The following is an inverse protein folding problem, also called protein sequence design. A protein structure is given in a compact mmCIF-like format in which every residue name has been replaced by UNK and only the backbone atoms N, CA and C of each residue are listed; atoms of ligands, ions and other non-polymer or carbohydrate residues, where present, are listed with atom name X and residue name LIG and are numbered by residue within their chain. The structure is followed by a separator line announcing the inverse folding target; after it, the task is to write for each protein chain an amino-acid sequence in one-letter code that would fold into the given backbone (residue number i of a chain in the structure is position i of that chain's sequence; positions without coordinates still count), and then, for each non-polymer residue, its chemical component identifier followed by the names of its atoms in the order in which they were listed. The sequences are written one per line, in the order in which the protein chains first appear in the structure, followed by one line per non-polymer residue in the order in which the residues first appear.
data_IF_437127517424
#
_entry.id   IF_437127517424
#
_cell.length_a   1.000
_cell.length_b   1.000
_cell.length_c   1.000
_cell.angle_alpha   90.00
_cell.angle_beta   90.00
_cell.angle_gamma   90.00
#
_symmetry.space_group_name_H-M   'P 1'
#
loop_
_entity.id
_entity.type
_entity.pdbx_description
1 polymer ?
#
# COMPACT_ATOMS: atom_id res chain seq x y z
N UNK A 1 -18.75 9.87 -17.87
CA UNK A 1 -17.70 9.29 -18.53
C UNK A 1 -16.52 9.22 -17.83
N UNK A 2 -16.42 8.41 -16.25
CA UNK A 2 -14.82 8.21 -15.91
C UNK A 2 -13.23 7.98 -16.10
N UNK A 3 -12.99 9.11 -17.37
CA UNK A 3 -11.62 8.91 -18.21
C UNK A 3 -10.61 9.12 -16.87
N UNK A 4 -10.35 7.63 -16.33
CA UNK A 4 -9.46 7.26 -15.44
C UNK A 4 -8.92 6.17 -15.73
N UNK A 5 -8.57 5.90 -17.06
CA UNK A 5 -8.21 4.51 -17.77
C UNK A 5 -6.72 4.30 -17.81
N UNK A 6 -5.83 5.14 -17.00
CA UNK A 6 -4.17 4.09 -16.86
C UNK A 6 -4.17 3.19 -15.97
N UNK A 7 -3.72 1.94 -16.12
CA UNK A 7 -3.39 0.93 -15.08
C UNK A 7 -2.27 1.92 -14.21
N UNK A 8 -2.10 1.34 -12.96
CA UNK A 8 -1.29 1.41 -11.65
C UNK A 8 -0.35 0.76 -12.12
N UNK A 9 0.96 1.16 -12.41
CA UNK A 9 2.18 0.90 -12.81
C UNK A 9 2.96 0.82 -11.46
N UNK A 10 3.33 2.07 -11.07
CA UNK A 10 4.74 1.83 -9.68
C UNK A 10 3.73 3.50 -8.62
N UNK A 11 4.68 3.24 -8.12
CA UNK A 11 4.51 4.64 -6.90
C UNK A 11 6.22 5.16 -6.67
N UNK A 12 5.99 6.98 -6.95
CA UNK A 12 7.64 6.75 -6.77
C UNK A 12 7.58 7.74 -5.02
N UNK A 13 8.27 7.07 -4.61
CA UNK A 13 8.33 7.96 -2.76
C UNK A 13 8.48 8.98 -2.92
N UNK A 14 9.32 9.31 -3.60
CA UNK A 14 10.32 10.80 -3.71
C UNK A 14 9.49 12.00 -3.96
N UNK A 15 8.69 12.05 -5.08
CA UNK A 15 7.98 12.51 -5.54
C UNK A 15 6.80 12.34 -5.12
N UNK A 16 6.10 11.47 -4.23
CA UNK A 16 5.27 11.08 -3.68
C UNK A 16 3.87 11.28 -4.93
N UNK A 17 4.08 10.25 -5.75
CA UNK A 17 3.13 10.40 -7.22
C UNK A 17 2.78 8.80 -7.36
N UNK A 18 1.77 8.43 -7.90
CA UNK A 18 1.05 7.63 -8.68
C UNK A 18 2.23 7.88 -10.21
N UNK A 19 3.12 6.00 -10.50
CA UNK A 19 3.33 6.26 -12.10
C UNK A 19 2.25 5.46 -12.89
N UNK A 20 1.54 5.87 -13.61
CA UNK A 20 0.46 5.05 -14.31
C UNK A 20 1.04 5.13 -15.66
N UNK A 21 0.53 4.06 -16.18
CA UNK A 21 0.63 3.62 -17.56
C UNK A 21 0.60 4.74 -18.54
N UNK A 22 1.52 5.87 -19.32
CA UNK A 22 1.85 6.46 -20.09
C UNK A 22 2.63 7.67 -19.34
N UNK A 23 2.35 8.83 -19.31
CA UNK A 23 2.60 9.61 -18.98
C UNK A 23 2.60 10.66 -17.91
N UNK A 24 1.21 10.32 -17.34
CA UNK A 24 0.50 10.94 -15.92
C UNK A 24 0.97 10.77 -14.59
N UNK A 25 1.30 11.38 -13.47
CA UNK A 25 2.02 11.65 -12.44
C UNK A 25 0.93 12.28 -11.47
N UNK A 26 -0.52 11.37 -11.01
CA UNK A 26 -1.14 12.29 -10.01
C UNK A 26 -0.59 11.93 -9.02
N UNK A 27 -0.81 13.20 -7.79
CA UNK A 27 -0.37 13.04 -6.93
C UNK A 27 -1.16 12.17 -5.49
N UNK A 28 -0.81 11.24 -4.47
CA UNK A 28 -1.39 10.76 -3.70
C UNK A 28 -2.19 11.44 -2.92
N UNK A 29 -3.51 11.01 -2.18
CA UNK A 29 -4.19 11.66 -1.26
C UNK A 29 -3.13 11.85 -0.21
N UNK A 30 -3.83 13.24 0.47
CA UNK A 30 -3.05 13.55 1.86
C UNK A 30 -3.06 12.29 3.01
N UNK A 31 -1.70 12.07 3.20
CA UNK A 31 -2.04 11.21 4.56
C UNK A 31 -1.37 10.46 3.88
N UNK A 32 -0.96 9.68 2.76
CA UNK A 32 -0.49 8.67 1.83
C UNK A 32 0.73 8.74 2.11
N UNK A 33 1.92 10.03 1.60
CA UNK A 33 3.33 9.98 1.83
C UNK A 33 3.06 10.96 3.54
N UNK A 34 2.25 11.08 3.93
CA UNK A 34 2.92 11.39 5.68
C UNK A 34 3.83 10.48 6.19
N UNK A 35 4.90 10.90 6.29
CA UNK A 35 6.19 10.41 7.27
C UNK A 35 7.12 10.90 6.93
N UNK A 36 8.39 11.06 7.76
CA UNK A 36 9.84 11.33 7.43
C UNK A 36 10.38 10.35 7.91
N UNK A 37 10.71 9.61 7.01
CA UNK A 37 11.26 8.60 7.18
C UNK A 37 12.64 8.94 6.19
N UNK A 38 13.15 9.71 7.00
CA UNK A 38 14.61 10.65 5.78
C UNK A 38 15.36 9.49 6.33
N UNK A 39 15.66 9.09 7.56
CA UNK A 39 16.85 8.48 8.11
C UNK A 39 16.45 6.84 8.37
N UNK A 40 17.08 6.12 7.80
CA UNK A 40 17.05 4.38 7.97
C UNK A 40 17.94 4.38 9.11
N UNK A 41 17.46 4.86 10.02
CA UNK A 41 18.16 4.64 11.49
C UNK A 41 16.98 2.99 12.20
N UNK A 42 17.92 2.30 12.79
CA UNK A 42 17.33 1.25 13.45
C UNK A 42 16.37 1.05 14.11
N UNK A 43 15.89 2.16 14.79
CA UNK A 43 14.08 2.46 15.15
C UNK A 43 13.33 2.21 14.35
N UNK A 44 13.73 3.24 12.93
CA UNK A 44 12.62 3.26 11.65
C UNK A 44 12.56 1.88 11.22
N UNK A 45 13.62 1.30 10.92
CA UNK A 45 13.72 -0.04 10.45
C UNK A 45 12.70 -1.39 11.04
N UNK A 46 12.99 -1.16 12.61
CA UNK A 46 12.47 -1.95 13.57
C UNK A 46 10.24 -1.44 13.40
N UNK A 47 10.33 -0.20 13.62
CA UNK A 47 9.01 0.04 13.47
C UNK A 47 8.36 -0.47 12.03
N UNK A 48 8.82 -0.52 10.86
CA UNK A 48 8.75 -0.99 9.39
C UNK A 48 8.29 -2.41 9.71
N UNK A 49 9.39 -3.08 10.20
CA UNK A 49 9.18 -4.87 10.72
C UNK A 49 8.11 -5.12 11.52
N UNK A 50 8.28 -4.46 13.09
CA UNK A 50 6.61 -4.47 13.62
C UNK A 50 5.47 -4.00 11.99
N UNK A 51 5.72 -3.38 11.61
CA UNK A 51 3.89 -3.19 10.93
C UNK A 51 3.80 -4.38 9.57
N UNK A 52 4.89 -4.40 8.69
CA UNK A 52 4.51 -5.46 8.08
C UNK A 52 4.34 -6.73 8.81
N UNK A 53 4.66 -7.34 10.35
CA UNK A 53 4.63 -8.54 11.10
C UNK A 53 2.69 -7.83 11.13
N UNK A 54 2.43 -6.87 11.68
CA UNK A 54 0.69 -7.01 11.91
C UNK A 54 0.46 -7.05 10.89
N UNK A 55 0.72 -6.27 9.44
CA UNK A 55 -0.22 -6.64 8.29
C UNK A 55 -0.44 -8.21 8.10
N UNK A 56 0.81 -8.99 7.95
CA UNK A 56 1.05 -10.41 7.67
C UNK A 56 -0.32 -10.97 8.89
N UNK A 57 0.08 -10.72 10.03
CA UNK A 57 -0.94 -11.16 11.08
C UNK A 57 -2.43 -11.09 10.86
N UNK A 58 -2.85 -9.94 10.68
CA UNK A 58 -4.12 -9.48 10.40
C UNK A 58 -4.73 -10.38 8.69
N UNK A 59 -3.87 -10.32 8.08
CA UNK A 59 -4.01 -10.96 6.64
C UNK A 59 -4.38 -12.39 6.82
N UNK A 60 -3.18 -12.90 7.95
CA UNK A 60 -3.82 -14.42 8.36
C UNK A 60 -4.75 -14.49 9.14
N UNK A 61 -5.34 -13.63 10.18
CA UNK A 61 -6.30 -13.81 10.49
C UNK A 61 -7.36 -13.67 9.66
N UNK A 62 -7.83 -13.19 8.42
CA UNK A 62 -8.75 -12.56 7.72
C UNK A 62 -9.09 -13.92 6.55
N UNK A 63 -7.79 -14.82 6.31
CA UNK A 63 -7.87 -16.06 5.75
C UNK A 63 -8.05 -17.45 6.35
N UNK A 64 -7.99 -17.23 7.03
CA UNK A 64 -8.29 -18.26 8.87
C UNK A 64 -9.98 -18.05 8.77
N UNK A 65 -10.19 -16.97 8.87
CA UNK A 65 -11.96 -16.40 8.93
C UNK A 65 -12.57 -16.78 7.71
N UNK A 66 -12.34 -16.14 6.59
CA UNK A 66 -12.29 -16.17 5.41
C UNK A 66 -12.94 -17.71 4.66
N UNK A 67 -12.09 -19.01 5.50
CA UNK A 67 -12.55 -20.19 4.72
C UNK A 67 -13.82 -20.25 5.26
N UNK A 68 -14.43 -19.90 6.25
CA UNK A 68 -15.97 -20.17 6.78
C UNK A 68 -17.22 -19.99 5.54
N UNK A 69 -17.03 -18.67 4.74
CA UNK A 69 -18.53 -19.27 3.52
C UNK A 69 -17.84 -18.73 1.99
N UNK A 70 -17.77 -19.78 1.80
CA UNK A 70 -18.80 -19.79 0.18
C UNK A 70 -19.58 -20.85 0.00
N UNK A 71 -20.67 -21.16 0.30
CA UNK A 71 -21.78 -22.19 -0.29
C UNK A 71 -21.60 -22.31 -1.57
N UNK A 72 -21.35 -23.66 -1.52
CA UNK A 72 -20.73 -23.76 -2.97
C UNK A 72 -22.67 -23.65 -3.71
N UNK A 73 -23.13 -23.52 -4.96
CA UNK A 73 -24.13 -23.50 -5.92
C UNK A 73 -23.82 -24.04 -6.90
#
# INVERSE_FOLDING_TARGET
QLEGSRDFKNYDPYSCELECDGSDRPKVPDGVCSGDVITCDYSTRESLLNWEYRLQSTLNGVLKNGSQSFPKK
#
